data_IF_584104402650
#
_entry.id   IF_584104402650
#
_cell.length_a   1.000
_cell.length_b   1.000
_cell.length_c   1.000
_cell.angle_alpha   90.00
_cell.angle_beta   90.00
_cell.angle_gamma   90.00
#
_symmetry.space_group_name_H-M   'P 1'
#
loop_
_entity.id
_entity.type
_entity.pdbx_description
1 polymer ?
#
# COMPACT_ATOMS: atom_id res chain seq x y z
N UNK A 1 -25.28 7.00 9.10
CA UNK A 1 -25.14 8.44 8.40
C UNK A 1 -27.09 8.84 8.34
N UNK A 2 -26.63 9.93 7.79
CA UNK A 2 -28.29 10.53 6.88
C UNK A 2 -28.35 10.87 5.93
N UNK A 3 -29.40 10.25 5.10
CA UNK A 3 -29.13 10.77 3.30
C UNK A 3 -28.94 12.57 2.84
N UNK A 4 -27.79 12.20 2.18
CA UNK A 4 -27.24 13.76 1.72
C UNK A 4 -25.98 13.99 2.43
N UNK A 5 -25.58 12.66 4.03
CA UNK A 5 -24.27 13.82 4.08
C UNK A 5 -23.49 13.05 3.15
N UNK A 6 -22.52 13.75 3.14
CA UNK A 6 -20.76 13.34 2.10
C UNK A 6 -19.90 12.66 3.15
N UNK A 7 -19.39 11.53 2.87
CA UNK A 7 -18.06 11.07 3.33
C UNK A 7 -17.10 11.80 3.77
N UNK A 8 -16.57 12.85 2.73
CA UNK A 8 -15.51 13.47 2.29
C UNK A 8 -15.84 14.92 3.09
N UNK A 9 -16.74 15.51 3.41
CA UNK A 9 -17.08 16.49 4.85
C UNK A 9 -17.38 16.73 5.92
N UNK A 10 -17.76 14.65 6.39
CA UNK A 10 -17.96 13.91 7.57
C UNK A 10 -16.21 14.12 8.29
N UNK A 11 -15.70 13.08 6.84
CA UNK A 11 -14.17 12.98 7.56
C UNK A 11 -13.44 14.62 7.54
N UNK A 12 -13.54 15.31 6.58
CA UNK A 12 -13.26 17.04 7.41
C UNK A 12 -13.39 17.47 8.65
N UNK A 13 -14.82 17.20 8.62
CA UNK A 13 -15.67 17.98 9.99
C UNK A 13 -14.27 17.17 11.13
N UNK A 14 -14.92 15.79 10.84
CA UNK A 14 -14.06 15.00 12.36
C UNK A 14 -12.24 15.37 12.27
N UNK A 15 -12.03 14.90 11.61
CA UNK A 15 -10.24 15.11 10.72
C UNK A 15 -10.02 16.19 9.99
N UNK A 16 -10.25 17.86 10.60
CA UNK A 16 -10.08 18.99 10.15
C UNK A 16 -8.03 19.15 9.71
N UNK A 17 -7.38 18.31 10.32
CA UNK A 17 -5.95 18.18 9.98
C UNK A 17 -5.20 17.34 8.85
N UNK A 18 -6.40 16.74 8.02
CA UNK A 18 -6.48 15.60 7.05
C UNK A 18 -6.34 16.52 6.00
N UNK A 19 -4.95 16.54 5.80
CA UNK A 19 -4.25 17.43 4.56
C UNK A 19 -4.31 17.01 3.29
N UNK A 20 -4.64 15.25 2.86
CA UNK A 20 -5.38 14.66 1.79
C UNK A 20 -6.90 14.98 1.27
N UNK A 21 -7.49 15.42 2.31
CA UNK A 21 -8.91 15.86 1.56
C UNK A 21 -8.88 17.63 2.45
N UNK A 22 -7.97 18.03 3.06
CA UNK A 22 -8.12 19.41 2.73
C UNK A 22 -7.17 20.06 1.38
N UNK A 23 -6.12 19.43 0.43
CA UNK A 23 -5.79 19.44 -1.20
C UNK A 23 -6.95 19.41 -1.63
N UNK A 24 -7.53 18.07 -1.80
CA UNK A 24 -8.65 17.81 -2.82
C UNK A 24 -9.56 18.91 -3.13
N UNK A 25 -9.91 20.18 -2.41
CA UNK A 25 -10.65 20.76 -2.18
C UNK A 25 -10.51 22.11 -2.37
N UNK A 26 -9.26 22.26 -2.52
CA UNK A 26 -7.85 23.37 -2.40
C UNK A 26 -7.78 23.51 -4.16
N UNK A 27 -7.64 22.42 -4.71
CA UNK A 27 -7.32 21.94 -6.13
C UNK A 27 -8.50 21.30 -6.66
N UNK A 28 -9.51 21.98 -7.84
CA UNK A 28 -10.34 21.45 -8.14
C UNK A 28 -10.17 20.35 -9.15
N UNK A 29 -9.80 18.91 -8.87
CA UNK A 29 -9.71 17.70 -9.07
C UNK A 29 -11.06 16.94 -9.20
N UNK A 30 -12.17 18.11 -10.22
CA UNK A 30 -12.93 16.73 -10.81
C UNK A 30 -12.53 15.80 -11.95
N UNK A 31 -12.58 14.37 -11.21
CA UNK A 31 -12.28 13.47 -11.69
C UNK A 31 -13.66 13.38 -12.70
N UNK A 32 -13.09 13.65 -14.63
CA UNK A 32 -13.23 13.57 -15.40
C UNK A 32 -13.82 12.15 -15.84
N UNK A 33 -14.59 11.63 -14.90
CA UNK A 33 -15.43 10.63 -15.47
C UNK A 33 -16.40 10.74 -16.39
N UNK A 34 -16.62 11.41 -17.34
CA UNK A 34 -17.76 10.78 -18.49
C UNK A 34 -17.39 11.00 -19.73
N UNK A 35 -17.11 9.53 -20.30
CA UNK A 35 -17.29 9.64 -21.85
C UNK A 35 -17.57 7.98 -22.38
N UNK A 36 -19.25 8.05 -22.31
CA UNK A 36 -20.28 6.87 -22.21
C UNK A 36 -19.79 7.22 -23.80
N UNK A 37 -19.87 6.24 -24.88
CA UNK A 37 -20.15 5.55 -26.17
C UNK A 37 -19.66 4.34 -26.46
N UNK A 38 -20.61 4.04 -27.65
CA UNK A 38 -20.21 2.70 -27.32
C UNK A 38 -19.51 1.42 -28.10
N UNK A 39 -19.73 0.53 -27.72
CA UNK A 39 -18.95 -0.95 -28.37
C UNK A 39 -19.78 -1.65 -29.35
N UNK A 40 -19.13 -1.44 -30.68
CA UNK A 40 -20.11 -1.79 -31.58
C UNK A 40 -19.28 -3.16 -31.67
N UNK A 41 -20.36 -4.64 -31.52
CA UNK A 41 -20.37 -5.79 -31.64
C UNK A 41 -19.31 -5.79 -33.05
N UNK A 42 -18.64 -7.14 -33.24
CA UNK A 42 -18.59 -8.33 -33.89
C UNK A 42 -16.85 -9.04 -33.57
N UNK A 43 -17.27 -10.02 -33.22
CA UNK A 43 -16.58 -11.28 -33.33
C UNK A 43 -16.94 -12.72 -33.22
N UNK A 44 -17.42 -13.29 -34.54
CA UNK A 44 -17.66 -14.70 -34.79
C UNK A 44 -16.40 -15.27 -35.56
N UNK A 45 -16.73 -16.43 -34.56
CA UNK A 45 -15.30 -17.85 -35.08
C UNK A 45 -14.26 -17.80 -34.93
N UNK A 46 -13.25 -19.48 -33.90
CA UNK A 46 -14.09 -20.73 -34.29
C UNK A 46 -12.73 -21.36 -33.39
N UNK A 47 -13.32 -22.26 -32.79
CA UNK A 47 -11.75 -23.17 -32.35
C UNK A 47 -11.16 -23.92 -33.79
N UNK A 48 -10.18 -24.88 -33.59
CA UNK A 48 -10.04 -25.70 -32.99
C UNK A 48 -8.53 -25.97 -32.30
N UNK A 49 -8.20 -26.14 -31.05
CA UNK A 49 -7.99 -27.67 -30.08
C UNK A 49 -6.98 -28.77 -31.11
N UNK A 50 -5.74 -28.76 -30.38
CA UNK A 50 -5.14 -30.05 -30.43
C UNK A 50 -3.77 -30.48 -29.95
N UNK A 51 -4.04 -31.88 -29.00
CA UNK A 51 -2.93 -32.33 -28.07
C UNK A 51 -1.65 -32.43 -28.39
N UNK A 52 -0.64 -32.94 -27.28
CA UNK A 52 0.43 -33.73 -27.54
C UNK A 52 1.81 -32.86 -26.52
N UNK A 53 2.16 -34.40 -25.93
CA UNK A 53 3.28 -34.20 -24.85
C UNK A 53 4.46 -34.43 -25.13
N UNK A 54 5.15 -35.00 -23.94
CA UNK A 54 6.59 -35.31 -23.36
C UNK A 54 7.57 -35.25 -23.87
N UNK A 55 8.25 -35.35 -22.47
CA UNK A 55 9.71 -35.78 -22.16
C UNK A 55 11.00 -34.89 -22.28
N UNK A 56 11.42 -34.27 -20.90
CA UNK A 56 13.11 -34.54 -20.79
C UNK A 56 14.40 -34.03 -20.81
N UNK A 57 14.92 -33.26 -20.67
CA UNK A 57 16.57 -33.17 -20.36
C UNK A 57 17.31 -32.35 -19.97
N UNK A 58 17.39 -32.57 -17.95
CA UNK A 58 18.73 -32.31 -17.58
C UNK A 58 19.71 -32.99 -18.18
N UNK A 59 20.67 -31.52 -17.44
CA UNK A 59 22.03 -32.20 -17.72
C UNK A 59 22.76 -31.14 -16.68
N UNK A 60 23.10 -32.44 -15.45
CA UNK A 60 24.15 -31.82 -14.49
C UNK A 60 25.22 -31.03 -14.33
N UNK A 61 25.85 -30.52 -13.81
CA UNK A 61 26.72 -29.67 -13.07
C UNK A 61 27.70 -28.58 -13.57
N UNK A 62 28.53 -28.30 -12.76
CA UNK A 62 28.21 -27.18 -11.34
C UNK A 62 29.39 -25.78 -11.91
N UNK A 63 28.83 -24.60 -11.71
CA UNK A 63 30.29 -23.65 -10.75
C UNK A 63 29.49 -22.44 -10.57
N UNK A 64 29.37 -22.08 -8.98
CA UNK A 64 28.96 -20.72 -8.37
C UNK A 64 28.19 -19.54 -9.35
N UNK A 65 27.06 -19.44 -8.80
CA UNK A 65 26.62 -18.59 -8.59
C UNK A 65 25.24 -18.43 -7.39
N UNK A 66 25.73 -17.32 -7.09
CA UNK A 66 24.87 -15.94 -5.71
C UNK A 66 23.21 -16.53 -6.22
N UNK A 67 22.56 -17.46 -6.15
CA UNK A 67 21.51 -17.55 -5.77
C UNK A 67 20.43 -16.37 -5.13
N UNK A 68 20.33 -15.14 -6.44
CA UNK A 68 19.05 -14.18 -6.06
C UNK A 68 17.43 -15.38 -6.42
N UNK A 69 17.39 -15.62 -4.79
CA UNK A 69 15.83 -16.10 -4.77
C UNK A 69 14.97 -14.80 -4.81
N UNK A 70 14.49 -15.29 -6.32
CA UNK A 70 13.24 -14.49 -6.97
C UNK A 70 12.00 -15.08 -6.18
N UNK A 71 11.54 -14.30 -4.95
CA UNK A 71 10.50 -13.85 -4.12
C UNK A 71 9.31 -13.08 -4.49
N UNK A 72 9.05 -13.20 -5.55
CA UNK A 72 8.26 -12.14 -6.70
C UNK A 72 6.61 -13.11 -5.60
N UNK A 73 6.24 -14.30 -5.48
CA UNK A 73 5.32 -14.33 -5.35
C UNK A 73 4.62 -15.06 -3.56
N UNK A 74 6.11 -15.38 -2.68
CA UNK A 74 5.47 -15.58 -1.20
C UNK A 74 5.19 -14.35 -0.56
N UNK A 75 3.60 -14.34 -1.06
CA UNK A 75 2.39 -13.82 0.45
C UNK A 75 3.56 -13.62 1.84
N UNK A 76 4.46 -13.02 1.74
CA UNK A 76 4.37 -12.86 3.31
C UNK A 76 3.18 -11.76 3.56
N UNK A 77 2.38 -12.67 4.57
CA UNK A 77 1.54 -11.55 5.07
C UNK A 77 2.21 -10.13 5.39
N UNK A 78 2.26 -8.83 4.76
CA UNK A 78 2.91 -7.51 4.80
C UNK A 78 2.63 -7.04 6.12
N UNK A 79 3.49 -6.55 7.11
CA UNK A 79 3.11 -6.65 8.53
C UNK A 79 1.86 -5.25 8.44
N UNK A 80 0.66 -5.41 8.52
CA UNK A 80 -0.15 -4.52 8.73
C UNK A 80 0.28 -3.64 9.71
N UNK A 81 0.95 -4.63 10.83
CA UNK A 81 1.12 -4.16 12.29
C UNK A 81 2.22 -2.90 12.01
N UNK A 82 3.22 -3.09 11.08
CA UNK A 82 3.94 -2.27 11.08
C UNK A 82 3.63 -0.82 9.99
N UNK A 83 2.79 -0.92 9.69
CA UNK A 83 2.17 0.29 8.61
C UNK A 83 2.14 1.82 8.78
N UNK A 84 1.97 1.75 10.40
CA UNK A 84 2.22 3.09 10.85
C UNK A 84 3.77 4.13 11.10
N UNK A 85 4.33 4.60 11.13
CA UNK A 85 5.53 5.32 11.33
C UNK A 85 5.84 4.68 13.04
N UNK A 86 4.87 5.11 14.40
CA UNK A 86 4.62 4.91 15.39
C UNK A 86 5.06 3.31 15.78
N UNK A 87 4.22 1.84 14.87
CA UNK A 87 4.21 1.09 15.46
C UNK A 87 6.16 0.28 15.12
N UNK A 88 6.39 1.29 13.77
CA UNK A 88 7.80 0.92 13.40
C UNK A 88 8.57 1.17 14.37
N UNK A 89 8.90 2.70 15.12
CA UNK A 89 9.32 3.35 15.77
C UNK A 89 9.59 2.04 16.93
N UNK A 90 8.43 1.65 18.01
CA UNK A 90 8.35 1.01 18.78
C UNK A 90 8.99 -0.85 18.21
N UNK A 91 8.93 -0.74 17.46
CA UNK A 91 9.86 -2.25 17.14
C UNK A 91 11.11 -2.28 17.62
N UNK A 92 11.83 -1.13 17.59
CA UNK A 92 13.19 -0.69 17.93
C UNK A 92 13.70 -1.33 19.55
N UNK A 93 12.94 -2.15 19.97
CA UNK A 93 13.45 -2.30 21.64
C UNK A 93 14.52 -3.31 21.35
N UNK A 94 15.43 -3.17 21.96
CA UNK A 94 16.90 -3.48 21.84
C UNK A 94 17.65 -3.52 20.37
N UNK A 95 17.28 -2.12 20.37
CA UNK A 95 18.42 -1.84 18.53
C UNK A 95 20.20 -1.60 18.96
N UNK A 96 20.34 -1.92 18.10
CA UNK A 96 22.34 -2.38 18.78
C UNK A 96 22.75 -1.14 18.26
N UNK A 97 22.43 0.20 17.34
CA UNK A 97 23.50 0.39 16.71
C UNK A 97 22.70 2.34 17.15
N UNK A 98 23.65 2.98 17.68
CA UNK A 98 23.75 4.05 18.72
C UNK A 98 23.68 5.34 17.56
N UNK A 99 24.22 4.83 16.42
CA UNK A 99 24.55 5.95 15.17
C UNK A 99 23.29 6.21 14.23
N UNK A 100 22.74 5.45 14.60
CA UNK A 100 20.74 5.18 13.72
C UNK A 100 20.26 5.34 14.47
N UNK A 101 19.38 6.42 14.31
CA UNK A 101 18.56 6.98 15.60
C UNK A 101 16.81 5.60 14.73
N UNK A 102 16.66 4.94 15.65
CA UNK A 102 15.17 4.16 15.57
C UNK A 102 13.83 5.13 14.76
N UNK A 103 13.69 6.36 15.21
CA UNK A 103 12.53 7.20 14.43
C UNK A 103 13.45 7.73 13.07
N UNK A 104 14.44 7.95 12.91
CA UNK A 104 14.40 8.38 11.38
C UNK A 104 14.75 7.01 10.44
N UNK A 105 14.70 5.74 11.59
CA UNK A 105 14.69 4.18 10.69
C UNK A 105 13.07 4.08 10.32
N UNK A 106 12.08 4.05 11.33
CA UNK A 106 10.98 4.26 11.41
C UNK A 106 10.42 5.10 10.30
N UNK A 107 10.67 6.60 10.29
CA UNK A 107 10.35 7.35 8.99
C UNK A 107 10.47 7.12 7.86
N UNK A 108 11.88 6.56 7.44
CA UNK A 108 12.38 5.60 6.42
C UNK A 108 11.42 4.63 6.34
N UNK A 109 10.49 4.17 6.53
CA UNK A 109 9.71 2.86 6.22
C UNK A 109 10.60 1.53 7.24
N UNK A 110 11.33 1.60 7.70
CA UNK A 110 12.28 0.32 8.39
C UNK A 110 11.84 0.41 10.30
N UNK A 111 11.44 -1.18 10.08
CA UNK A 111 11.25 -1.82 11.42
C UNK A 111 11.98 -2.72 11.52
N UNK A 112 12.23 -3.16 13.43
CA UNK A 112 13.23 -3.94 13.78
C UNK A 112 12.83 -5.33 14.04
N UNK A 113 13.28 -6.47 13.50
CA UNK A 113 12.46 -7.69 13.89
C UNK A 113 13.85 -7.91 14.93
N UNK A 114 14.99 -8.04 14.84
CA UNK A 114 16.26 -8.66 15.72
C UNK A 114 16.65 -10.20 14.66
N UNK A 115 17.30 -10.62 15.45
CA UNK A 115 18.33 -10.04 15.89
C UNK A 115 19.30 -9.42 14.88
N UNK A 116 20.72 -8.48 15.50
CA UNK A 116 21.58 -7.54 14.91
C UNK A 116 21.07 -6.23 14.49
N UNK A 117 21.13 -6.03 13.58
CA UNK A 117 21.13 -4.20 12.56
C UNK A 117 20.00 -4.71 11.23
N UNK A 118 19.56 -5.89 11.33
CA UNK A 118 18.57 -6.14 10.03
C UNK A 118 16.90 -5.37 10.27
N UNK A 119 16.68 -4.24 9.58
CA UNK A 119 15.75 -3.67 9.52
C UNK A 119 14.97 -4.00 7.60
N UNK A 120 13.64 -4.24 7.77
CA UNK A 120 13.18 -4.89 6.59
C UNK A 120 11.96 -3.59 6.32
N UNK A 121 11.76 -3.34 5.62
CA UNK A 121 11.32 -1.92 4.89
C UNK A 121 9.68 -2.76 4.50
N UNK A 122 8.69 -1.78 5.57
CA UNK A 122 7.26 -2.45 5.48
C UNK A 122 6.74 -2.54 4.37
N UNK A 123 7.19 -1.62 2.91
CA UNK A 123 6.05 -1.27 2.00
C UNK A 123 6.75 -2.19 1.30
N UNK A 124 8.00 -2.76 0.92
CA UNK A 124 8.36 -3.60 -0.05
C UNK A 124 8.83 -5.14 0.40
N UNK A 125 9.15 -4.92 1.79
CA UNK A 125 9.09 -6.32 2.48
C UNK A 125 11.05 -6.47 2.07
N UNK A 126 11.78 -5.65 1.65
CA UNK A 126 13.20 -5.32 1.16
C UNK A 126 13.64 -5.64 2.68
N UNK A 127 15.21 -6.26 2.32
CA UNK A 127 15.29 -5.94 4.00
C UNK A 127 17.08 -5.52 3.91
N UNK A 128 17.47 -4.39 4.50
CA UNK A 128 18.91 -3.67 5.08
C UNK A 128 19.64 -4.37 6.08
N UNK A 129 20.73 -4.64 6.26
CA UNK A 129 21.62 -4.93 7.36
C UNK A 129 22.84 -4.54 7.33
N UNK A 130 24.08 -4.43 8.12
CA UNK A 130 25.47 -4.14 8.15
C UNK A 130 25.70 -2.76 7.90
N UNK A 131 24.74 -1.77 9.07
CA UNK A 131 25.01 -0.54 8.40
C UNK A 131 26.36 0.44 9.02
N UNK A 132 27.03 0.70 8.11
CA UNK A 132 27.99 2.16 8.32
C UNK A 132 27.35 3.31 8.84
N UNK A 133 28.21 4.26 9.45
CA UNK A 133 27.86 5.77 10.04
C UNK A 133 27.79 6.32 9.03
N UNK A 134 28.18 6.12 7.75
CA UNK A 134 28.20 6.99 6.25
C UNK A 134 26.88 6.74 5.49
N UNK A 135 25.91 5.71 5.72
CA UNK A 135 25.14 5.66 4.96
C UNK A 135 23.90 6.01 5.13
N UNK A 136 23.22 6.26 4.02
CA UNK A 136 21.96 6.79 3.71
C UNK A 136 21.13 6.25 3.97
N UNK A 137 20.41 5.66 4.48
CA UNK A 137 18.73 4.91 4.64
C UNK A 137 17.92 4.96 3.51
N UNK A 138 17.77 6.26 2.98
CA UNK A 138 17.32 6.21 1.36
C UNK A 138 18.04 6.34 0.30
N UNK A 139 19.04 6.26 -0.03
CA UNK A 139 20.36 5.10 -1.04
C UNK A 139 20.24 4.43 -0.97
N UNK A 140 20.85 3.83 0.04
CA UNK A 140 20.78 2.33 0.39
C UNK A 140 19.53 1.32 -0.08
N UNK A 141 18.33 2.32 0.84
CA UNK A 141 16.96 1.33 0.19
C UNK A 141 16.50 1.71 -1.31
N UNK A 142 17.07 2.93 -2.23
CA UNK A 142 16.51 2.88 -3.46
C UNK A 142 17.77 1.85 -4.23
N UNK A 143 18.97 1.94 -3.94
CA UNK A 143 20.37 1.71 -4.43
C UNK A 143 19.77 -0.08 -4.69
N UNK A 144 18.87 -0.92 -3.47
CA UNK A 144 18.68 -2.21 -3.71
C UNK A 144 17.21 -2.87 -3.77
N UNK A 145 16.32 -1.96 -3.32
CA UNK A 145 14.84 -2.13 -4.22
C UNK A 145 14.83 -0.74 -4.60
N UNK A 146 14.52 -0.96 -5.93
CA UNK A 146 14.48 0.55 -6.50
C UNK A 146 12.76 1.04 -6.85
N UNK A 147 11.84 -0.44 -6.83
CA UNK A 147 11.01 -0.19 -7.13
C UNK A 147 10.09 -0.25 -6.01
N UNK A 148 10.43 -0.04 -4.80
CA UNK A 148 10.08 0.13 -3.56
C UNK A 148 8.55 1.20 -3.73
N UNK A 149 7.82 1.02 -3.54
CA UNK A 149 6.37 1.80 -3.55
C UNK A 149 6.44 2.71 -2.46
N UNK A 150 7.33 2.81 -1.28
CA UNK A 150 7.55 3.49 -0.53
C UNK A 150 8.84 5.00 -1.00
N UNK A 151 9.50 4.15 -2.12
CA UNK A 151 10.41 5.31 -2.94
C UNK A 151 9.89 5.68 -3.55
N UNK A 152 8.99 5.32 -4.95
CA UNK A 152 8.07 5.79 -5.73
C UNK A 152 7.20 6.91 -5.21
N UNK A 153 6.77 7.04 -4.40
CA UNK A 153 5.98 7.84 -3.62
C UNK A 153 6.75 9.30 -3.09
N UNK A 154 7.92 8.93 -2.27
CA UNK A 154 8.55 9.67 -2.10
C UNK A 154 8.92 10.96 -2.68
N UNK A 155 8.84 11.28 -4.31
CA UNK A 155 8.42 12.08 -5.08
C UNK A 155 7.56 12.90 -4.85
N UNK A 156 6.33 12.48 -5.17
CA UNK A 156 5.03 13.24 -4.86
C UNK A 156 4.66 13.56 -3.45
N UNK A 157 5.14 12.70 -2.41
CA UNK A 157 4.75 12.30 -1.23
C UNK A 157 5.09 13.46 -0.63
N UNK A 158 6.05 14.59 -0.89
CA UNK A 158 6.38 15.59 -0.03
C UNK A 158 5.53 16.83 0.22
N UNK A 159 4.31 16.75 -0.55
CA UNK A 159 2.72 17.72 -0.23
C UNK A 159 1.86 17.27 1.09
N UNK A 160 2.12 16.24 2.00
CA UNK A 160 1.17 15.50 2.72
C UNK A 160 2.19 14.74 4.22
N UNK A 161 1.90 15.26 5.18
CA UNK A 161 2.36 14.06 6.08
C UNK A 161 1.47 12.87 6.07
N UNK A 162 1.79 11.68 6.10
CA UNK A 162 0.86 10.59 5.90
C UNK A 162 0.87 9.31 6.99
N UNK A 163 -0.62 9.56 7.77
CA UNK A 163 -0.40 7.94 8.44
C UNK A 163 -0.22 6.70 8.09
N UNK A 164 -0.29 6.60 7.46
CA UNK A 164 0.03 4.47 6.46
C UNK A 164 0.19 5.01 5.13
N UNK A 165 1.43 4.66 5.39
CA UNK A 165 2.23 4.24 4.23
C UNK A 165 1.94 3.38 2.95
N UNK A 166 1.95 1.99 3.59
CA UNK A 166 0.83 0.94 2.69
C UNK A 166 -0.27 1.47 2.44
N UNK A 167 -0.70 2.11 3.10
CA UNK A 167 -2.23 2.22 2.13
C UNK A 167 -1.96 3.86 1.41
N UNK A 168 -0.71 3.84 0.81
CA UNK A 168 -0.59 5.12 -0.04
C UNK A 168 -1.24 4.84 -1.41
N UNK A 169 -1.17 3.70 -1.75
CA UNK A 169 -1.46 3.58 -2.95
C UNK A 169 -2.61 3.12 -3.38
N UNK A 170 -3.25 3.67 -4.12
CA UNK A 170 -4.94 3.32 -4.48
C UNK A 170 -4.67 1.75 -4.48
N UNK A 171 -4.08 0.88 -4.86
CA UNK A 171 -4.19 -0.30 -5.11
C UNK A 171 -3.95 -1.24 -3.76
N UNK A 172 -2.83 -0.42 -2.96
CA UNK A 172 -2.79 -1.48 -1.65
C UNK A 172 -4.29 -1.11 -0.88
N UNK A 173 -4.56 0.07 -0.85
CA UNK A 173 -6.06 -0.03 -0.25
C UNK A 173 -7.18 -0.89 -1.27
N UNK A 174 -6.90 -1.03 -2.28
CA UNK A 174 -8.22 -1.63 -2.68
C UNK A 174 -7.85 -3.37 -2.51
N UNK A 175 -6.71 -4.31 -2.15
CA UNK A 175 -6.75 -5.32 -1.81
C UNK A 175 -6.75 -5.44 -0.25
N UNK A 176 -6.99 -4.20 0.57
CA UNK A 176 -7.90 -5.04 1.62
C UNK A 176 -9.50 -4.44 1.56
N UNK A 177 -9.67 -4.81 0.69
CA UNK A 177 -11.60 -4.80 0.35
C UNK A 177 -11.67 -6.12 0.16
N UNK A 178 -10.99 -7.39 0.05
CA UNK A 178 -11.23 -8.54 -0.23
C UNK A 178 -12.57 -9.33 0.53
N UNK A 179 -12.59 -8.75 1.56
CA UNK A 179 -13.76 -9.11 2.57
C UNK A 179 -14.76 -8.35 2.79
N UNK A 180 -14.78 -7.34 2.03
CA UNK A 180 -15.76 -6.20 2.27
C UNK A 180 -17.00 -6.52 2.40
N UNK A 181 -17.64 -6.16 3.65
CA UNK A 181 -19.12 -6.77 3.65
C UNK A 181 -20.26 -6.56 2.02
N UNK A 182 -20.86 -7.39 1.87
CA UNK A 182 -21.56 -7.44 0.58
C UNK A 182 -22.78 -6.81 0.87
N UNK A 183 -23.40 -6.75 2.25
CA UNK A 183 -24.40 -5.95 2.77
C UNK A 183 -24.23 -4.41 2.63
N UNK A 184 -22.93 -3.90 2.31
CA UNK A 184 -22.78 -2.72 1.74
C UNK A 184 -22.53 -2.16 0.72
N UNK A 185 -23.17 -1.67 0.60
CA UNK A 185 -23.67 -0.84 -1.02
C UNK A 185 -22.52 0.29 -1.60
N UNK A 186 -21.98 0.45 -1.11
CA UNK A 186 -20.51 1.18 -1.50
C UNK A 186 -19.52 0.72 -1.66
N UNK A 187 -19.17 1.17 -3.38
CA UNK A 187 -17.93 0.52 -4.06
C UNK A 187 -16.72 0.56 -3.80
N UNK A 188 -16.29 -0.87 -2.99
CA UNK A 188 -14.67 -0.78 -2.87
C UNK A 188 -14.06 0.33 -3.31
N UNK A 189 -14.22 0.24 -4.83
CA UNK A 189 -13.22 1.14 -6.24
C UNK A 189 -13.46 2.59 -5.70
N UNK A 190 -14.38 3.13 -5.37
CA UNK A 190 -14.87 4.49 -4.61
C UNK A 190 -13.92 4.83 -2.89
N UNK A 191 -14.36 4.08 -1.90
CA UNK A 191 -13.38 3.88 -1.36
C UNK A 191 -12.22 4.42 -1.13
N UNK A 192 -11.45 3.28 -1.85
CA UNK A 192 -10.30 3.57 -2.39
C UNK A 192 -9.79 4.29 -3.16
N UNK A 193 -10.43 5.19 -4.01
CA UNK A 193 -10.32 6.56 -4.83
C UNK A 193 -10.16 7.49 -3.71
N UNK A 194 -11.24 7.31 -3.01
CA UNK A 194 -11.77 8.26 -1.51
C UNK A 194 -10.54 8.47 -0.91
N UNK A 195 -9.20 7.61 -0.59
CA UNK A 195 -8.33 7.77 0.44
C UNK A 195 -8.62 6.73 1.64
N UNK A 196 -9.55 5.74 1.44
CA UNK A 196 -9.92 5.21 2.51
C UNK A 196 -9.32 3.63 1.97
N UNK A 197 -9.32 2.51 3.31
CA UNK A 197 -8.97 1.20 3.49
C UNK A 197 -9.50 0.62 4.52
N UNK A 198 -10.22 -0.50 3.89
CA UNK A 198 -10.68 -1.87 4.84
C UNK A 198 -10.09 -2.07 6.43
N UNK A 199 -10.43 -2.01 7.61
CA UNK A 199 -9.62 -2.41 8.68
C UNK A 199 -10.31 -4.37 9.47
N UNK A 200 -10.80 -4.89 8.34
CA UNK A 200 -11.22 -6.26 8.59
C UNK A 200 -11.96 -5.95 9.86
N UNK A 201 -13.25 -5.06 9.78
CA UNK A 201 -14.26 -4.78 10.85
C UNK A 201 -15.22 -4.17 10.25
N UNK A 202 -16.73 -4.81 10.88
CA UNK A 202 -17.46 -4.56 10.20
C UNK A 202 -17.67 -3.67 8.31
N UNK A 203 -18.30 -2.43 8.60
CA UNK A 203 -18.26 -1.79 7.15
C UNK A 203 -16.80 -0.49 7.72
N UNK A 204 -15.98 -0.65 8.67
CA UNK A 204 -14.84 0.58 9.14
C UNK A 204 -14.18 0.77 8.21
N UNK A 205 -13.71 1.85 7.32
CA UNK A 205 -12.62 2.30 6.77
C UNK A 205 -12.10 3.30 7.86
N UNK A 206 -10.54 3.58 7.50
CA UNK A 206 -9.57 4.59 7.59
C UNK A 206 -9.31 5.22 6.19
N UNK A 207 -8.60 6.30 6.75
CA UNK A 207 -8.18 7.38 5.65
C UNK A 207 -6.40 6.12 5.77
N UNK A 208 -6.17 6.66 4.72
CA UNK A 208 -4.34 6.34 4.39
C UNK A 208 -3.53 7.56 5.00
N UNK A 209 -3.79 8.79 4.78
CA UNK A 209 -2.97 10.02 5.00
C UNK A 209 -3.63 10.31 6.77
N UNK A 210 -4.59 10.27 7.17
CA UNK A 210 -4.93 11.05 8.65
C UNK A 210 -5.37 9.64 9.54
N UNK A 211 -5.17 8.28 9.50
CA UNK A 211 -5.92 7.77 10.58
C UNK A 211 -7.34 8.01 10.39
N UNK A 212 -8.06 8.68 9.76
CA UNK A 212 -9.66 8.98 10.31
C UNK A 212 -10.28 7.71 9.96
N UNK A 213 -11.18 7.35 10.83
CA UNK A 213 -11.80 6.35 10.58
C UNK A 213 -13.18 6.92 10.41
N UNK A 214 -13.99 6.55 9.42
CA UNK A 214 -15.79 6.32 9.07
C UNK A 214 -16.43 4.64 8.69
N UNK A 215 -17.47 4.83 9.18
CA UNK A 215 -18.27 3.46 9.80
C UNK A 215 -19.95 3.87 9.43
N UNK A 216 -20.59 2.85 9.10
CA UNK A 216 -21.91 2.57 9.06
C UNK A 216 -22.77 3.04 7.73
N UNK A 217 -22.34 2.42 6.45
CA UNK A 217 -21.70 3.18 5.61
C UNK A 217 -23.45 2.68 4.71
N UNK A 218 -24.66 3.74 4.31
CA UNK A 218 -25.83 3.63 3.98
C UNK A 218 -25.89 3.51 2.23
N UNK A 219 -27.08 2.77 1.68
CA UNK A 219 -26.91 2.77 0.34
C UNK A 219 -27.27 4.36 -0.19
N UNK A 220 -25.90 4.62 -1.07
CA UNK A 220 -25.94 5.61 -1.86
C UNK A 220 -24.97 7.00 -1.26
N UNK A 221 -24.33 6.35 -0.41
CA UNK A 221 -23.42 7.27 0.22
C UNK A 221 -22.36 7.40 -1.09
N UNK A 222 -21.79 8.37 -1.33
CA UNK A 222 -20.55 8.55 -2.27
C UNK A 222 -19.44 9.40 -1.37
N UNK A 223 -17.75 8.33 -1.06
CA UNK A 223 -17.24 8.49 -0.89
C UNK A 223 -16.49 10.06 -1.05
N UNK A 224 -17.16 10.60 -2.27
CA UNK A 224 -16.09 11.85 -2.54
C UNK A 224 -17.51 13.41 -2.12
#
# INVERSE_FOLDING_TARGET
WKQGDSPTEKHRQFYPSCSFVQTLLSGGLQSAAKNTSPAKSRFAHSLPLEQGGIHSSLPSNPLNSRAVEDFSLRMNPCSYAMSTEEARFLSYSMWPLSFLSPAELGKAAFYYTGPGDRVPCFACGGKLSNWEPNDDLLSEHRRHFPHCPFLENTSETQRFSVSNLSMQTHSARMRTFLYWPSSVLVQPEQLASAGFYYVDHNDDVKCFCCDGGLRCWEPGDDPW
#
